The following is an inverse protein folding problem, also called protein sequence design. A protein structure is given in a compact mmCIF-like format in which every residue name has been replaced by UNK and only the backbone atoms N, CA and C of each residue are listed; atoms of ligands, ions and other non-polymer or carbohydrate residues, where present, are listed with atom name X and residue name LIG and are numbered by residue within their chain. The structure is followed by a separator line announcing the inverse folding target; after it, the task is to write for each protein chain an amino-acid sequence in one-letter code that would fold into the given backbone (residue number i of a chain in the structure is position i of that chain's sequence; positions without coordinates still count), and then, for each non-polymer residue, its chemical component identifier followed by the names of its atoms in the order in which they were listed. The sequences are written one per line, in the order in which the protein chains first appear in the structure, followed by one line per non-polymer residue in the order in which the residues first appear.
data_IF_307108734997
#
_entry.id   IF_307108734997
#
_cell.length_a   1.000
_cell.length_b   1.000
_cell.length_c   1.000
_cell.angle_alpha   90.00
_cell.angle_beta   90.00
_cell.angle_gamma   90.00
#
_symmetry.space_group_name_H-M   'P 1'
#
loop_
_entity.id
_entity.type
_entity.pdbx_description
1 polymer ?
#
# COMPACT_ATOMS: atom_id res chain seq x y z
N UNK A 1 7.78 3.43 -1.49
CA UNK A 1 6.89 2.10 -0.59
C UNK A 1 4.96 3.11 -0.88
N UNK A 2 4.68 2.41 -1.97
CA UNK A 2 2.92 2.19 -1.90
C UNK A 2 2.41 1.12 -1.25
N UNK A 3 3.59 0.88 0.09
CA UNK A 3 3.07 -0.58 0.54
C UNK A 3 2.37 -1.31 1.63
N UNK A 4 2.28 0.09 2.69
CA UNK A 4 2.18 -0.27 4.28
C UNK A 4 1.38 0.77 5.00
N UNK A 5 1.65 2.36 3.85
CA UNK A 5 0.89 2.95 4.50
C UNK A 5 0.93 4.47 3.74
N UNK A 6 0.92 4.58 2.46
CA UNK A 6 1.31 5.64 1.70
C UNK A 6 0.20 5.29 0.33
N UNK A 7 -0.50 6.01 -0.02
CA UNK A 7 -1.02 6.34 -1.08
C UNK A 7 0.04 7.45 -2.39
N UNK A 8 -0.78 7.78 -3.52
CA UNK A 8 -0.37 8.62 -4.00
C UNK A 8 -1.28 10.00 -4.19
N UNK A 9 -1.15 11.02 -4.38
CA UNK A 9 -1.39 12.44 -4.65
C UNK A 9 -3.09 12.17 -4.78
N UNK A 10 -3.33 11.30 -6.03
CA UNK A 10 -3.81 11.30 -7.03
C UNK A 10 -5.17 10.06 -6.21
N UNK A 11 -4.89 9.52 -5.66
CA UNK A 11 -5.44 7.95 -4.91
C UNK A 11 -6.00 9.50 -3.68
N UNK A 12 -5.33 9.92 -3.19
CA UNK A 12 -5.86 10.90 -1.93
C UNK A 12 -7.14 11.78 -2.50
N UNK A 13 -6.70 12.66 -3.84
CA UNK A 13 -7.96 13.26 -4.49
C UNK A 13 -9.10 12.30 -4.72
N UNK A 14 -9.22 11.34 -5.62
CA UNK A 14 -10.06 10.20 -5.80
C UNK A 14 -10.79 10.05 -4.33
N UNK A 15 -10.02 9.74 -3.29
CA UNK A 15 -10.95 9.27 -1.81
C UNK A 15 -11.68 10.40 -1.48
N UNK A 16 -11.91 11.48 -1.95
CA UNK A 16 -12.31 12.84 -1.26
C UNK A 16 -13.53 12.46 -1.94
N UNK A 17 -13.41 12.54 -3.75
CA UNK A 17 -14.88 12.55 -4.88
C UNK A 17 -15.75 11.04 -4.57
N UNK A 18 -14.87 10.08 -4.28
CA UNK A 18 -15.91 8.87 -3.36
C UNK A 18 -16.62 8.94 -2.63
N UNK A 19 -15.90 10.11 -1.34
CA UNK A 19 -16.47 9.73 0.21
C UNK A 19 -17.90 10.73 -0.07
N UNK A 20 -17.58 11.76 -1.36
CA UNK A 20 -18.52 12.77 -1.04
C UNK A 20 -19.48 12.70 -2.01
N UNK A 21 -19.53 11.86 -2.88
CA UNK A 21 -20.70 10.73 -3.75
C UNK A 21 -21.42 10.07 -2.59
N UNK A 22 -20.84 9.66 -1.64
CA UNK A 22 -21.40 8.47 -0.76
C UNK A 22 -22.13 8.51 0.42
N UNK A 23 -21.34 10.15 0.72
CA UNK A 23 -22.12 10.52 2.12
C UNK A 23 -23.46 10.95 2.22
N UNK A 24 -24.42 11.34 1.51
CA UNK A 24 -25.55 10.86 1.86
C UNK A 24 -26.26 10.01 1.89
N UNK A 25 -25.87 8.70 2.05
CA UNK A 25 -25.98 7.40 2.44
C UNK A 25 -25.35 6.95 3.69
N UNK A 26 -24.17 7.28 3.76
CA UNK A 26 -23.45 6.93 4.62
C UNK A 26 -23.75 7.45 6.01
N UNK A 27 -24.09 8.89 6.17
CA UNK A 27 -24.11 10.03 6.48
C UNK A 27 -22.39 10.37 7.13
N UNK A 28 -21.86 9.38 8.85
CA UNK A 28 -20.89 10.38 8.93
C UNK A 28 -19.99 8.57 9.25
N UNK A 29 -18.54 8.67 9.06
CA UNK A 29 -18.05 7.56 9.49
C UNK A 29 -16.05 8.04 9.09
N UNK A 30 -15.19 7.10 9.97
CA UNK A 30 -13.65 7.32 9.68
C UNK A 30 -12.98 5.99 8.68
N UNK A 31 -12.10 6.71 7.87
CA UNK A 31 -11.54 5.46 6.61
C UNK A 31 -10.43 5.96 6.82
N UNK A 32 -9.49 4.58 7.09
CA UNK A 32 -8.14 4.44 6.48
C UNK A 32 -8.16 4.72 4.57
N UNK A 33 -6.92 5.78 4.20
CA UNK A 33 -6.73 5.62 2.79
C UNK A 33 -5.49 5.32 3.02
N UNK A 34 -5.05 4.39 1.79
CA UNK A 34 -3.64 3.76 1.47
C UNK A 34 -3.91 2.50 0.04
N UNK A 35 -2.98 3.15 -0.48
CA UNK A 35 -2.15 1.64 -1.63
C UNK A 35 -2.61 0.24 -0.90
N UNK A 36 -3.37 -0.60 -1.48
CA UNK A 36 -3.39 -1.98 -1.07
C UNK A 36 -2.20 -2.42 -0.42
N UNK A 37 -2.26 -3.23 0.67
CA UNK A 37 -0.80 -4.04 1.40
C UNK A 37 -1.32 -5.35 0.96
N UNK A 38 -0.18 -6.65 0.74
CA UNK A 38 -0.75 -7.59 0.74
C UNK A 38 -0.49 -8.69 1.87
N UNK A 39 0.30 -7.96 2.88
CA UNK A 39 0.63 -8.51 4.55
C UNK A 39 -0.91 -8.52 4.84
N UNK A 40 -0.23 -9.64 5.47
CA UNK A 40 -1.50 -10.61 6.35
C UNK A 40 -1.29 -10.29 7.83
N UNK A 41 -1.82 -9.99 8.72
CA UNK A 41 -2.33 -10.44 10.34
C UNK A 41 -1.05 -10.91 10.76
N UNK A 42 -0.73 -12.74 10.29
CA UNK A 42 0.32 -13.21 10.76
C UNK A 42 1.72 -12.94 10.13
N UNK A 43 1.51 -11.87 9.47
CA UNK A 43 3.27 -11.72 9.05
C UNK A 43 3.59 -10.41 9.80
N UNK A 44 2.74 -9.43 10.80
CA UNK A 44 3.41 -8.42 11.78
C UNK A 44 4.33 -8.76 12.94
N UNK A 45 4.21 -9.57 13.31
CA UNK A 45 5.84 -10.25 13.70
C UNK A 45 7.29 -10.14 13.36
N UNK A 46 6.96 -10.97 12.15
CA UNK A 46 8.16 -11.10 11.34
C UNK A 46 8.65 -9.53 10.31
N UNK A 47 7.45 -8.71 9.63
CA UNK A 47 7.49 -7.33 9.91
C UNK A 47 8.23 -6.57 10.31
N UNK A 48 7.81 -6.73 11.93
CA UNK A 48 8.56 -5.51 12.74
C UNK A 48 9.97 -6.57 12.90
N UNK A 49 10.42 -7.59 12.86
CA UNK A 49 11.44 -8.37 13.10
C UNK A 49 12.63 -8.17 11.76
N UNK A 50 12.12 -8.28 10.74
CA UNK A 50 12.98 -8.58 9.29
C UNK A 50 11.53 -8.06 7.96
N UNK A 51 11.41 -6.90 8.03
CA UNK A 51 10.45 -6.51 6.73
C UNK A 51 11.40 -7.38 5.86
N UNK A 52 12.31 -7.04 5.23
CA UNK A 52 13.01 -7.23 3.81
C UNK A 52 12.73 -8.56 3.77
N UNK A 53 12.76 -9.71 4.66
CA UNK A 53 12.47 -11.17 3.92
C UNK A 53 10.73 -11.23 3.99
N UNK A 54 10.41 -10.27 4.42
CA UNK A 54 8.30 -10.51 4.29
C UNK A 54 8.04 -10.37 3.23
N UNK A 55 9.10 -9.06 2.53
CA UNK A 55 8.21 -8.30 1.48
C UNK A 55 9.19 -9.48 0.22
N UNK A 56 10.09 -9.84 0.39
CA UNK A 56 10.84 -10.65 -0.60
C UNK A 56 9.86 -11.72 -0.77
N UNK A 57 8.96 -12.30 0.42
CA UNK A 57 7.71 -13.86 0.05
C UNK A 57 7.00 -13.17 -0.97
N UNK A 58 6.73 -11.62 -0.73
CA UNK A 58 5.15 -11.15 -1.43
C UNK A 58 5.34 -10.73 -3.33
N UNK A 59 7.17 -10.23 -2.95
CA UNK A 59 7.96 -9.61 -4.13
C UNK A 59 9.26 -10.19 -4.37
N UNK A 60 9.57 -11.70 -5.17
CA UNK A 60 10.74 -12.08 -5.16
C UNK A 60 11.59 -11.40 -5.70
N UNK A 61 11.24 -10.28 -6.96
CA UNK A 61 12.31 -9.65 -7.61
C UNK A 61 12.49 -7.77 -6.89
N UNK A 62 11.69 -7.49 -6.10
CA UNK A 62 12.20 -6.16 -5.47
C UNK A 62 13.64 -6.19 -4.95
N UNK A 63 14.30 -7.01 -4.66
CA UNK A 63 15.44 -6.91 -3.89
C UNK A 63 16.45 -6.17 -4.84
N UNK A 64 16.56 -7.41 -6.37
CA UNK A 64 17.10 -6.72 -7.31
C UNK A 64 16.95 -5.72 -8.19
N UNK A 65 15.73 -4.97 -7.91
CA UNK A 65 15.18 -3.75 -8.37
C UNK A 65 15.83 -2.39 -7.28
N UNK A 66 15.79 -3.07 -6.53
CA UNK A 66 16.53 -1.83 -5.16
C UNK A 66 17.75 -1.56 -5.57
N UNK A 67 18.80 -2.61 -5.47
CA UNK A 67 19.69 -3.09 -5.73
C UNK A 67 20.69 -2.05 -7.02
N UNK A 68 19.51 -1.84 -7.91
CA UNK A 68 20.25 -1.59 -9.45
C UNK A 68 19.79 -0.04 -8.99
N UNK A 69 18.78 0.57 -8.31
CA UNK A 69 19.07 2.10 -8.00
C UNK A 69 19.85 2.34 -6.75
N UNK A 70 20.45 1.94 -6.51
CA UNK A 70 21.41 1.63 -4.82
C UNK A 70 20.21 2.17 -3.36
N UNK A 71 19.08 1.55 -3.84
CA UNK A 71 17.98 1.57 -2.84
C UNK A 71 18.13 0.04 -1.41
N UNK A 72 17.55 0.74 -0.36
CA UNK A 72 17.44 -0.60 0.48
C UNK A 72 15.38 -0.38 0.90
N UNK A 73 15.03 -1.31 1.56
CA UNK A 73 14.35 -1.94 2.16
C UNK A 73 14.36 -1.06 3.26
N UNK A 74 13.41 -0.81 4.27
CA UNK A 74 13.55 -0.83 5.92
C UNK A 74 13.42 -1.76 6.05
N UNK A 75 14.49 -2.01 7.52
CA UNK A 75 14.81 -3.10 8.27
C UNK A 75 13.54 -3.44 8.82
N UNK A 76 12.33 -2.33 9.27
CA UNK A 76 11.40 -2.65 9.86
C UNK A 76 10.16 -2.11 9.25
N UNK A 77 8.86 -2.85 9.66
CA UNK A 77 8.12 -1.92 9.12
C UNK A 77 7.32 -2.32 10.45
N UNK A 78 6.47 -1.50 11.44
CA UNK A 78 5.62 -1.28 12.49
C UNK A 78 4.39 -1.25 12.32
N UNK A 79 4.17 -0.54 11.46
CA UNK A 79 2.67 -0.12 11.15
C UNK A 79 2.03 -0.34 9.35
N UNK A 80 1.31 -1.10 9.72
CA UNK A 80 0.42 -1.56 8.32
C UNK A 80 -1.04 -1.19 8.35
N UNK A 81 -1.62 -0.58 7.21
CA UNK A 81 -2.97 0.19 7.22
C UNK A 81 -3.16 -0.40 6.21
N UNK A 82 -4.67 -0.88 7.17
CA UNK A 82 -5.80 -1.79 6.34
C UNK A 82 -6.75 -0.63 5.51
N UNK A 83 -7.18 -0.66 4.49
CA UNK A 83 -7.71 0.25 3.56
C UNK A 83 -9.34 -0.20 3.56
N UNK A 84 -9.50 -1.43 3.63
CA UNK A 84 -10.42 -2.61 3.69
C UNK A 84 -12.18 -2.42 3.67
N UNK A 85 -12.22 -1.43 4.49
CA UNK A 85 -13.26 -0.36 5.04
C UNK A 85 -13.56 0.46 3.81
N UNK A 86 -12.56 1.27 3.61
CA UNK A 86 -12.90 2.16 2.16
C UNK A 86 -12.89 1.77 0.55
N UNK A 87 -12.73 0.30 0.67
CA UNK A 87 -13.53 -0.16 -0.37
C UNK A 87 -14.84 -0.59 -0.12
N UNK A 88 -15.11 -1.26 0.71
CA UNK A 88 -16.10 -1.97 1.30
C UNK A 88 -17.77 -0.95 1.33
N UNK A 89 -17.18 0.30 1.98
CA UNK A 89 -18.19 1.13 2.50
C UNK A 89 -18.04 2.40 1.20
N UNK A 90 -17.08 2.75 0.77
CA UNK A 90 -17.02 3.67 -0.39
C UNK A 90 -16.68 3.72 -1.76
N UNK A 91 -16.43 2.27 -1.80
CA UNK A 91 -16.22 1.65 -3.32
C UNK A 91 -14.62 2.09 -3.90
N UNK A 92 -13.62 2.14 -3.00
CA UNK A 92 -12.76 3.17 -3.22
C UNK A 92 -11.45 2.20 -2.81
N UNK A 93 -10.54 1.97 -4.22
CA UNK A 93 -9.42 1.59 -3.90
C UNK A 93 -8.33 2.37 -4.13
N UNK A 94 -7.25 2.51 -4.00
CA UNK A 94 -6.23 3.29 -4.43
C UNK A 94 -5.38 2.75 -5.91
N UNK A 95 -5.48 3.11 -6.79
CA UNK A 95 -4.96 2.65 -8.06
C UNK A 95 -4.07 2.52 -8.09
N UNK A 96 -2.79 2.91 -8.01
CA UNK A 96 -1.62 2.82 -7.75
C UNK A 96 -1.17 1.71 -6.41
N UNK A 97 -0.51 0.70 -6.64
CA UNK A 97 0.16 -0.41 -5.44
C UNK A 97 1.61 -0.29 -5.59
N UNK A 98 2.38 -1.51 -4.84
CA UNK A 98 3.62 -0.98 -4.70
C UNK A 98 4.06 -1.90 -5.86
N UNK A 99 3.02 -3.19 -6.59
CA UNK A 99 3.58 -3.65 -7.60
C UNK A 99 3.89 -3.20 -9.32
N UNK A 100 2.70 -2.14 -9.02
CA UNK A 100 3.00 -0.72 -10.37
C UNK A 100 4.24 -0.34 -10.24
N UNK A 101 4.68 0.21 -9.17
CA UNK A 101 6.05 1.04 -8.83
C UNK A 101 6.93 -0.04 -9.30
N UNK A 102 6.97 -1.41 -8.81
CA UNK A 102 8.22 -2.41 -9.22
C UNK A 102 8.31 -2.69 -10.51
N UNK A 103 7.08 -2.63 -11.21
CA UNK A 103 6.93 -2.81 -12.69
C UNK A 103 7.30 -1.53 -13.25
N UNK A 104 7.19 -0.47 -12.89
CA UNK A 104 7.42 0.89 -13.96
C UNK A 104 9.44 1.29 -13.42
N UNK A 105 9.71 0.73 -12.25
CA UNK A 105 11.24 0.27 -11.94
C UNK A 105 11.77 -0.38 -12.93
N UNK A 106 11.27 -2.11 -13.25
CA UNK A 106 11.63 -2.48 -14.11
C UNK A 106 11.86 -2.32 -15.94
N UNK A 107 11.06 -1.73 -16.00
CA UNK A 107 10.56 -0.85 -17.63
C UNK A 107 11.24 0.02 -17.78
N UNK A 108 12.33 0.84 -16.45
CA UNK A 108 13.56 1.53 -16.81
C UNK A 108 14.95 1.13 -16.94
N UNK A 109 14.61 -0.22 -16.84
CA UNK A 109 16.26 -0.97 -16.93
C UNK A 109 16.24 -1.65 -18.31
#
# INVERSE_FOLDING_TARGET
ELLFRRLTVEDAAEAHVAALETAPLLGFDTFIISAPTPFRPLDCAELIADAPSVVARYFPDYPGLYARKGWTMFSSIDRVYDPSRAGERLGFVCKTSFADVLAALEAEA
#
